data_IF_436761417764
#
_entry.id   IF_436761417764
#
_cell.length_a   1.000
_cell.length_b   1.000
_cell.length_c   1.000
_cell.angle_alpha   90.00
_cell.angle_beta   90.00
_cell.angle_gamma   90.00
#
_symmetry.space_group_name_H-M   'P 1'
#
loop_
_entity.id
_entity.type
_entity.pdbx_description
1 polymer ?
#
# COMPACT_ATOMS: atom_id res chain seq x y z
N UNK A 1 10.18 3.21 18.16
CA UNK A 1 9.41 3.41 17.13
C UNK A 1 10.22 3.04 15.70
N UNK A 2 8.92 2.49 14.87
CA UNK A 2 9.30 2.15 14.00
C UNK A 2 8.53 3.54 12.95
N UNK A 3 9.44 3.11 11.42
CA UNK A 3 9.51 4.33 10.55
C UNK A 3 8.98 3.32 9.31
N UNK A 4 8.15 4.23 8.40
CA UNK A 4 7.66 3.90 7.14
C UNK A 4 8.69 3.93 6.22
N UNK A 5 9.00 3.29 4.68
CA UNK A 5 9.83 3.44 3.83
C UNK A 5 9.52 4.79 3.20
N UNK A 6 10.10 4.87 2.42
CA UNK A 6 10.09 6.23 1.20
C UNK A 6 9.19 6.12 0.75
N UNK A 7 8.39 6.83 -0.52
CA UNK A 7 7.38 6.37 -1.71
C UNK A 7 7.44 5.85 -2.82
N UNK A 8 7.57 4.76 -2.98
CA UNK A 8 7.91 4.27 -4.37
C UNK A 8 6.87 4.69 -5.34
N UNK A 9 7.30 5.55 -6.13
CA UNK A 9 6.36 6.72 -7.25
C UNK A 9 7.53 7.34 -7.96
N UNK A 10 6.97 7.96 -9.29
CA UNK A 10 7.59 8.56 -10.12
C UNK A 10 6.79 9.44 -10.98
N UNK A 11 6.79 10.31 -11.96
CA UNK A 11 6.49 10.99 -12.43
C UNK A 11 5.22 10.86 -13.36
N UNK A 12 4.90 9.11 -13.35
CA UNK A 12 4.37 8.98 -14.43
C UNK A 12 2.95 8.20 -13.13
N UNK A 13 3.05 7.65 -11.55
CA UNK A 13 2.55 7.07 -11.24
C UNK A 13 0.90 7.42 -10.80
N UNK A 14 0.19 7.07 -11.39
CA UNK A 14 -1.43 7.54 -11.35
C UNK A 14 -2.00 6.50 -10.22
N UNK A 15 -2.39 5.63 -10.12
CA UNK A 15 -2.39 5.15 -8.86
C UNK A 15 -1.28 4.76 -7.67
N UNK A 16 -2.13 5.12 -6.69
CA UNK A 16 -0.83 5.10 -5.51
C UNK A 16 -1.29 4.36 -4.47
N UNK A 17 -1.18 2.91 -4.01
CA UNK A 17 -1.22 1.57 -3.29
C UNK A 17 -0.81 2.27 -1.38
N UNK A 18 -1.76 2.36 -0.37
CA UNK A 18 -1.57 2.63 0.91
C UNK A 18 -1.54 1.47 1.69
N UNK A 19 -0.40 1.35 2.23
CA UNK A 19 -0.77 0.67 3.64
C UNK A 19 -0.69 1.26 4.65
N UNK A 20 -1.19 0.53 5.84
CA UNK A 20 -1.01 1.45 6.99
C UNK A 20 0.07 2.18 7.64
N UNK A 21 1.14 0.92 7.78
CA UNK A 21 2.28 0.75 8.34
C UNK A 21 2.90 -0.82 8.25
N UNK A 22 4.53 -0.74 7.78
CA UNK A 22 4.95 -1.86 7.23
C UNK A 22 5.36 -2.66 8.12
N UNK A 23 4.96 -4.51 8.22
CA UNK A 23 5.15 -5.32 9.27
C UNK A 23 6.61 -5.71 9.64
N UNK A 24 6.64 -6.19 10.78
CA UNK A 24 7.42 -6.84 10.93
C UNK A 24 8.80 -7.34 9.84
N UNK A 25 8.19 -8.38 9.30
CA UNK A 25 9.31 -8.91 8.22
C UNK A 25 9.09 -7.91 7.28
N UNK A 26 8.07 -6.99 6.76
CA UNK A 26 8.69 -5.85 5.45
C UNK A 26 9.81 -5.06 5.97
N UNK A 27 9.93 -4.43 7.81
CA UNK A 27 10.96 -3.45 8.13
C UNK A 27 12.30 -4.58 8.12
N UNK A 28 12.26 -5.79 8.60
CA UNK A 28 13.50 -6.22 9.00
C UNK A 28 14.48 -6.71 7.12
N UNK A 29 13.12 -6.84 5.80
CA UNK A 29 13.64 -7.26 4.58
C UNK A 29 14.23 -5.94 4.09
N UNK A 30 13.81 -4.87 4.39
CA UNK A 30 13.50 -3.47 3.70
C UNK A 30 12.68 -3.66 2.22
N UNK A 31 11.48 -4.17 2.54
CA UNK A 31 10.71 -5.09 1.38
C UNK A 31 9.20 -4.71 1.70
N UNK A 32 8.79 -3.86 1.02
CA UNK A 32 7.16 -3.68 1.08
C UNK A 32 6.07 -5.04 1.06
N UNK A 33 5.39 -5.75 2.20
CA UNK A 33 4.09 -6.66 1.91
C UNK A 33 5.45 -8.10 2.09
N UNK A 34 6.42 -7.90 2.57
CA UNK A 34 7.83 -9.16 2.57
C UNK A 34 7.43 -10.47 3.04
N UNK A 35 6.12 -10.42 4.13
CA UNK A 35 5.97 -11.63 4.97
C UNK A 35 5.42 -12.57 3.98
N UNK A 36 5.75 -13.84 4.12
CA UNK A 36 4.99 -14.82 3.24
C UNK A 36 3.88 -15.21 2.68
N UNK A 37 3.47 -15.20 3.71
CA UNK A 37 1.62 -15.48 3.76
C UNK A 37 0.79 -14.17 3.27
N UNK A 38 1.73 -12.69 2.96
CA UNK A 38 1.01 -11.84 2.43
C UNK A 38 0.04 -11.75 0.80
N UNK A 39 -0.57 -11.66 0.72
CA UNK A 39 -1.23 -11.60 -0.86
C UNK A 39 -0.86 -10.76 -1.45
N UNK A 40 -0.64 -9.63 -1.27
CA UNK A 40 -0.31 -8.20 -2.25
C UNK A 40 0.36 -8.87 -3.58
N UNK A 41 1.83 -9.58 -3.04
CA UNK A 41 2.43 -9.72 -4.42
C UNK A 41 1.50 -10.35 -5.52
N UNK A 42 1.12 -11.93 -4.96
CA UNK A 42 0.27 -12.63 -5.36
C UNK A 42 -0.87 -12.02 -6.23
N UNK A 43 -2.20 -10.87 -5.58
CA UNK A 43 -2.74 -10.10 -6.13
C UNK A 43 -1.97 -9.78 -7.15
N UNK A 44 -1.30 -8.89 -6.84
CA UNK A 44 -0.02 -7.09 -8.47
C UNK A 44 -0.36 -8.47 -9.56
N UNK A 45 0.56 -8.96 -9.58
CA UNK A 45 1.03 -10.19 -10.30
C UNK A 45 -0.39 -10.99 -11.01
N UNK A 46 -0.90 -11.09 -10.29
CA UNK A 46 -2.28 -12.12 -11.13
C UNK A 46 -3.18 -10.76 -11.79
N UNK A 47 -3.45 -9.32 -11.01
CA UNK A 47 -3.98 -8.65 -11.61
C UNK A 47 -3.41 -8.17 -13.15
N UNK A 48 -1.90 -8.11 -13.22
CA UNK A 48 -0.93 -7.46 -14.08
C UNK A 48 -0.72 -8.40 -15.35
N UNK A 49 -1.19 -9.98 -15.25
CA UNK A 49 -1.01 -10.90 -15.71
C UNK A 49 0.45 -11.09 -16.23
N UNK A 50 1.13 -11.01 -14.75
CA UNK A 50 2.36 -11.43 -15.12
C UNK A 50 3.23 -12.03 -13.99
N UNK A 51 2.69 -12.97 -14.02
CA UNK A 51 3.50 -14.24 -13.03
C UNK A 51 4.08 -15.19 -13.66
N UNK A 52 5.18 -15.79 -13.02
CA UNK A 52 5.46 -15.93 -11.44
C UNK A 52 5.33 -14.51 -10.76
N UNK A 53 5.61 -14.97 -9.49
CA UNK A 53 6.15 -13.34 -8.52
C UNK A 53 7.93 -13.60 -8.63
N UNK A 54 8.23 -12.49 -9.03
CA UNK A 54 9.92 -11.77 -8.64
C UNK A 54 10.56 -12.67 -7.59
N UNK A 55 11.42 -12.77 -7.30
CA UNK A 55 12.13 -13.29 -5.80
C UNK A 55 12.73 -11.91 -5.87
N UNK A 56 13.44 -10.96 -6.90
CA UNK A 56 14.14 -9.84 -6.44
C UNK A 56 13.23 -8.74 -6.24
N UNK A 57 13.02 -7.33 -4.96
CA UNK A 57 12.32 -6.74 -4.68
C UNK A 57 12.39 -6.03 -5.68
N UNK A 58 13.31 -4.70 -6.38
CA UNK A 58 13.46 -4.61 -7.43
C UNK A 58 12.90 -4.38 -8.47
N UNK A 59 12.08 -6.20 -8.94
CA UNK A 59 11.63 -6.03 -10.35
C UNK A 59 10.22 -6.01 -9.94
N UNK A 60 10.01 -6.21 -8.61
CA UNK A 60 8.65 -6.00 -8.15
C UNK A 60 8.28 -4.21 -8.12
N UNK A 61 9.43 -3.89 -7.61
CA UNK A 61 9.13 -1.95 -8.20
C UNK A 61 8.58 -1.77 -9.20
N UNK A 62 9.71 -2.46 -10.04
CA UNK A 62 9.69 -2.38 -11.44
C UNK A 62 8.67 -2.04 -11.99
N UNK A 63 7.99 -3.38 -11.44
CA UNK A 63 6.57 -4.25 -12.31
C UNK A 63 5.68 -2.60 -11.84
N UNK A 64 5.12 -1.98 -11.16
CA UNK A 64 4.52 -1.22 -10.55
C UNK A 64 4.93 -0.32 -11.43
N UNK A 65 6.02 0.14 -11.57
CA UNK A 65 6.28 2.03 -12.33
C UNK A 65 6.28 1.42 -13.33
N UNK A 66 6.27 0.46 -14.28
CA UNK A 66 6.19 0.18 -15.42
C UNK A 66 4.34 0.28 -16.12
N UNK A 67 3.77 -0.31 -14.87
CA UNK A 67 1.63 0.06 -15.03
C UNK A 67 1.48 1.21 -14.19
N UNK A 68 2.72 2.07 -13.99
CA UNK A 68 1.67 3.49 -13.57
C UNK A 68 1.48 3.40 -12.04
N UNK A 69 1.95 2.44 -11.27
CA UNK A 69 1.44 2.38 -9.79
C UNK A 69 2.48 2.53 -9.09
N UNK A 70 2.52 3.68 -7.91
CA UNK A 70 3.17 3.48 -6.93
C UNK A 70 2.70 3.12 -5.28
N UNK A 71 3.46 2.71 -4.55
CA UNK A 71 3.17 2.11 -3.49
C UNK A 71 4.08 3.10 -2.04
N UNK A 72 3.04 3.07 -0.89
CA UNK A 72 3.71 3.91 0.17
C UNK A 72 2.69 3.40 1.64
N UNK A 73 2.88 4.06 2.40
CA UNK A 73 2.37 3.81 4.04
C UNK A 73 1.54 5.18 3.91
N UNK A 74 0.50 5.38 4.39
CA UNK A 74 -0.05 6.24 5.54
C UNK A 74 0.53 7.16 6.54
N UNK A 75 1.17 6.24 7.38
CA UNK A 75 1.95 6.64 8.36
C UNK A 75 3.72 6.49 8.42
N UNK A 76 4.21 7.84 8.55
CA UNK A 76 5.34 8.17 8.42
C UNK A 76 6.06 7.40 9.26
N UNK A 77 5.56 7.53 10.76
CA UNK A 77 6.32 6.56 12.16
C UNK A 77 4.99 6.07 13.20
N UNK A 78 5.12 5.47 13.99
CA UNK A 78 4.97 4.98 14.86
C UNK A 78 5.17 4.03 16.17
N UNK A 79 4.39 4.01 17.02
CA UNK A 79 5.19 2.54 17.89
C UNK A 79 4.20 1.70 18.09
N UNK A 80 4.37 0.75 17.70
CA UNK A 80 3.94 -0.29 17.35
C UNK A 80 4.34 -1.78 18.21
N UNK A 81 3.50 -2.83 18.83
CA UNK A 81 3.92 -3.67 19.36
C UNK A 81 3.73 -4.67 18.41
N UNK A 82 4.28 -6.14 17.37
CA UNK A 82 3.92 -6.58 16.88
C UNK A 82 3.48 -5.76 15.56
N UNK A 83 3.05 -6.56 14.57
CA UNK A 83 2.13 -6.56 13.00
C UNK A 83 0.70 -5.89 13.42
N UNK A 84 0.34 -6.03 14.24
CA UNK A 84 -0.80 -5.43 13.82
C UNK A 84 -0.79 -4.18 14.33
N UNK A 85 -2.22 -3.87 13.54
CA UNK A 85 -2.70 -1.99 13.52
C UNK A 85 -3.58 -1.63 14.88
N UNK A 86 -3.95 -2.56 15.73
CA UNK A 86 -4.47 -2.28 16.69
C UNK A 86 -3.72 -2.25 18.07
N UNK A 87 -2.61 -2.04 17.50
CA UNK A 87 -1.30 -1.71 18.52
C UNK A 87 -0.84 -0.70 18.55
N UNK A 88 -1.39 0.20 17.24
CA UNK A 88 -0.23 1.27 17.04
C UNK A 88 -1.04 2.38 17.78
N UNK A 89 -0.10 3.13 18.37
CA UNK A 89 0.39 4.06 19.28
C UNK A 89 1.40 5.64 18.80
N UNK A 90 1.18 6.61 19.14
CA UNK A 90 1.69 7.80 18.95
C UNK A 90 2.62 7.85 16.84
N UNK A 91 1.52 7.93 16.60
CA UNK A 91 1.56 7.94 14.85
C UNK A 91 1.89 9.31 14.60
N UNK A 92 2.32 9.53 12.84
CA UNK A 92 2.27 10.78 12.65
C UNK A 92 2.26 9.81 11.06
N UNK A 93 1.27 10.67 10.14
CA UNK A 93 0.93 10.66 8.63
C UNK A 93 1.78 11.04 8.19
N UNK A 94 2.03 10.40 6.68
CA UNK A 94 3.36 10.78 5.63
C UNK A 94 2.94 12.41 5.23
N UNK A 95 4.07 12.90 4.10
CA UNK A 95 3.56 14.37 4.35
C UNK A 95 2.87 14.35 2.28
N UNK A 96 1.51 13.49 2.72
CA UNK A 96 0.80 13.62 1.16
C UNK A 96 0.35 15.00 0.86
N UNK A 97 0.85 16.38 1.39
CA UNK A 97 0.67 17.32 0.15
C UNK A 97 1.55 17.74 -0.39
N UNK A 98 2.60 17.60 -0.41
CA UNK A 98 4.42 17.58 -0.98
C UNK A 98 3.98 16.09 -1.95
N UNK A 99 3.84 15.79 -1.39
CA UNK A 99 3.57 13.65 -2.29
C UNK A 99 2.72 14.67 -3.71
N UNK A 100 1.33 15.41 -3.28
CA UNK A 100 0.25 15.34 -4.57
C UNK A 100 1.21 16.62 -5.50
N UNK A 101 2.02 17.51 -4.57
CA UNK A 101 2.86 18.75 -5.60
C UNK A 101 3.34 18.23 -6.20
N UNK A 102 4.38 17.28 -5.78
CA UNK A 102 5.31 16.72 -6.62
C UNK A 102 5.20 15.82 -7.54
N UNK A 103 3.67 14.60 -7.61
CA UNK A 103 3.18 13.99 -8.20
C UNK A 103 1.66 14.23 -8.52
N UNK A 104 1.77 15.09 -9.51
CA UNK A 104 0.38 15.57 -9.73
C UNK A 104 -0.51 14.68 -10.43
N UNK A 105 0.13 13.76 -11.11
CA UNK A 105 -0.51 12.57 -12.19
C UNK A 105 -1.31 11.27 -11.22
N UNK A 106 -0.89 11.38 -9.83
CA UNK A 106 -1.60 10.31 -8.83
C UNK A 106 -3.07 11.28 -8.90
N UNK A 107 -4.24 10.43 -9.48
CA UNK A 107 -5.40 10.32 -9.22
C UNK A 107 -6.59 9.52 -8.89
N UNK A 108 -5.60 8.36 -8.30
CA UNK A 108 -6.23 7.07 -7.50
C UNK A 108 -5.39 6.61 -6.45
N UNK A 109 -6.21 6.58 -5.20
CA UNK A 109 -5.50 6.13 -4.06
C UNK A 109 -6.48 4.60 -3.99
N UNK A 110 -5.43 3.73 -3.49
CA UNK A 110 -5.99 2.41 -3.27
C UNK A 110 -5.44 2.10 -2.14
N UNK A 111 -6.60 1.80 -1.05
CA UNK A 111 -6.14 1.49 0.29
C UNK A 111 -6.46 -0.13 1.12
N UNK A 112 -4.85 -0.61 1.07
CA UNK A 112 -4.89 -1.75 1.72
C UNK A 112 -5.22 -1.92 2.90
N UNK A 113 -6.29 -1.91 3.09
CA UNK A 113 -7.59 -2.03 4.30
C UNK A 113 -7.92 -1.05 5.24
N UNK A 114 -8.81 -1.04 5.93
CA UNK A 114 -9.70 0.15 6.76
C UNK A 114 -8.83 0.86 7.08
N UNK A 115 -7.88 0.28 8.13
CA UNK A 115 -6.97 1.67 9.14
C UNK A 115 -6.22 1.93 8.04
N UNK A 116 -5.61 2.09 7.30
CA UNK A 116 -4.66 3.24 6.36
C UNK A 116 -5.87 4.23 5.54
N UNK A 117 -6.96 4.01 5.35
CA UNK A 117 -7.87 4.76 4.56
C UNK A 117 -8.20 5.83 5.73
N UNK A 118 -9.06 5.29 6.76
CA UNK A 118 -9.05 5.81 8.35
C UNK A 118 -8.37 6.66 8.66
N UNK A 119 -7.02 6.55 8.96
CA UNK A 119 -5.92 7.22 9.27
C UNK A 119 -5.61 8.44 8.49
N UNK A 120 -5.90 8.17 7.02
CA UNK A 120 -5.84 8.97 6.26
C UNK A 120 -6.92 10.14 5.31
N UNK A 121 -8.33 9.63 6.07
CA UNK A 121 -9.32 10.66 5.63
C UNK A 121 -9.38 11.07 6.97
N UNK A 122 -9.02 11.11 8.42
CA UNK A 122 -9.08 11.79 9.57
C UNK A 122 -8.05 12.89 9.47
N UNK A 123 -7.28 12.77 9.10
CA UNK A 123 -6.18 13.53 8.27
C UNK A 123 -6.11 14.51 7.33
N UNK A 124 -6.37 14.21 5.97
CA UNK A 124 -6.33 14.81 4.65
C UNK A 124 -7.93 15.18 4.15
N UNK A 125 -8.71 14.60 4.89
CA UNK A 125 -10.40 14.40 4.17
C UNK A 125 -10.07 14.24 3.06
N UNK A 126 -11.25 14.26 1.89
CA UNK A 126 -11.28 14.43 0.51
C UNK A 126 -10.45 15.23 -0.26
N UNK A 127 -9.29 15.24 -0.87
CA UNK A 127 -8.65 15.21 -2.05
C UNK A 127 -9.72 15.81 -3.26
N UNK A 128 -9.63 16.74 -4.09
CA UNK A 128 -10.45 16.89 -5.39
C UNK A 128 -9.40 15.91 -6.17
N UNK A 129 -10.33 15.76 -7.23
CA UNK A 129 -9.95 14.87 -8.11
C UNK A 129 -9.00 13.35 -7.89
N UNK A 130 -9.10 13.26 -6.58
CA UNK A 130 -9.10 11.51 -6.38
C UNK A 130 -9.59 10.85 -6.28
N UNK A 131 -9.84 9.64 -6.78
CA UNK A 131 -10.62 8.45 -6.83
C UNK A 131 -9.77 7.85 -5.78
N UNK A 132 -11.09 7.32 -4.31
CA UNK A 132 -10.72 6.73 -3.54
C UNK A 132 -10.93 4.97 -3.80
N UNK A 133 -10.45 3.86 -3.27
CA UNK A 133 -10.80 2.77 -3.20
C UNK A 133 -10.33 1.90 -2.09
N UNK A 134 -10.92 1.38 -1.39
CA UNK A 134 -10.65 0.48 0.24
C UNK A 134 -11.16 -0.58 -0.44
N UNK A 135 -9.75 -1.22 -0.35
CA UNK A 135 -9.82 -2.67 -0.51
C UNK A 135 -9.34 -3.96 1.49
N UNK A 136 -9.71 -4.96 1.06
CA UNK A 136 -9.75 -5.78 2.10
C UNK A 136 -8.22 -6.29 2.46
N UNK A 137 -7.74 -5.94 3.67
CA UNK A 137 -6.32 -6.01 3.94
C UNK A 137 -5.45 -7.49 3.22
N UNK A 138 -4.66 -7.36 2.81
CA UNK A 138 -3.17 -8.69 1.87
C UNK A 138 -2.94 -8.84 3.32
N UNK A 139 -2.94 -8.92 4.23
CA UNK A 139 -1.75 -8.94 5.29
C UNK A 139 -3.11 -10.91 5.49
N UNK A 140 -1.80 -11.47 6.26
CA UNK A 140 -2.49 -12.46 7.09
C UNK A 140 -3.36 -12.88 8.49
N UNK A 141 -3.66 -11.29 8.57
CA UNK A 141 -4.51 -11.48 9.46
C UNK A 141 -5.89 -10.80 9.30
N UNK A 142 -5.95 -10.36 7.90
CA UNK A 142 -7.28 -10.79 7.12
C UNK A 142 -7.79 -12.38 6.99
N UNK A 143 -8.47 -13.33 7.19
CA UNK A 143 -9.19 -14.22 7.03
C UNK A 143 -9.60 -14.52 5.64
N UNK A 144 -9.99 -13.74 4.97
CA UNK A 144 -10.23 -13.69 3.77
C UNK A 144 -9.60 -14.58 2.89
N UNK A 145 -10.08 -15.46 1.77
CA UNK A 145 -9.34 -16.54 0.90
C UNK A 145 -8.90 -14.96 -0.45
N UNK A 146 -8.08 -15.80 -0.69
CA UNK A 146 -7.26 -15.27 -1.83
C UNK A 146 -7.98 -14.49 -3.06
N UNK A 147 -8.74 -15.83 -3.29
CA UNK A 147 -9.73 -15.61 -4.32
C UNK A 147 -10.55 -14.57 -4.50
N UNK A 148 -11.23 -13.95 -3.43
CA UNK A 148 -11.94 -13.26 -2.77
C UNK A 148 -11.35 -11.78 -2.62
N UNK A 149 -10.27 -11.95 -1.76
CA UNK A 149 -8.99 -10.79 -2.09
C UNK A 149 -9.57 -10.07 -3.56
N UNK A 150 -8.62 -10.87 -4.41
CA UNK A 150 -8.38 -10.67 -5.53
C UNK A 150 -9.49 -10.37 -6.78
N UNK A 151 -10.92 -10.53 -5.95
CA UNK A 151 -12.17 -10.65 -7.15
C UNK A 151 -12.50 -8.47 -6.25
N UNK A 152 -12.15 -8.60 -5.59
CA UNK A 152 -12.94 -7.31 -4.55
C UNK A 152 -11.62 -6.31 -5.03
N UNK A 153 -10.34 -6.52 -5.39
CA UNK A 153 -8.95 -5.68 -5.82
C UNK A 153 -9.08 -5.55 -7.23
N UNK A 154 -9.51 -6.81 -7.80
CA UNK A 154 -9.51 -6.02 -9.38
C UNK A 154 -10.81 -4.92 -9.86
N UNK A 155 -11.49 -4.82 -9.05
CA UNK A 155 -12.37 -3.62 -9.36
C UNK A 155 -11.58 -2.35 -9.23
N UNK A 156 -10.72 -1.94 -9.03
CA UNK A 156 -9.31 -1.21 -8.65
C UNK A 156 -8.92 -0.82 -10.14
N UNK A 157 -8.71 -1.66 -10.78
CA UNK A 157 -8.00 -1.80 -11.81
C UNK A 157 -8.85 -2.39 -13.16
N UNK A 158 -9.39 -1.63 -13.17
CA UNK A 158 -10.74 -1.51 -14.39
C UNK A 158 -10.62 -0.55 -15.73
#
# INVERSE_FOLDING_TARGET
>A
MINSFPPFVNSETKILILGTMPGIASLEKLEYYAHKRNHFWKIIYTLLNNLPIAEVFEEKIHLLHTNNIGLWDVLEYCERKGSLDIHIKNQKENDFESLFKEFPEITTIIFNGKESHKYFMKKFGQIKGITYYVMPSTSPANTMSFENKLKIWSAAFQ
#
